data_IF_811449146937
#
_entry.id   IF_811449146937
#
_cell.length_a   1.000
_cell.length_b   1.000
_cell.length_c   1.000
_cell.angle_alpha   90.00
_cell.angle_beta   90.00
_cell.angle_gamma   90.00
#
_symmetry.space_group_name_H-M   'P 1'
#
loop_
_entity.id
_entity.type
_entity.pdbx_description
1 polymer ?
#
# COMPACT_ATOMS: atom_id res chain seq x y z
N UNK A 1 0.30 -16.62 -7.97
CA UNK A 1 -0.33 -17.16 -7.07
C UNK A 1 -0.71 -16.27 -6.39
N UNK A 2 -2.21 -16.02 -5.62
CA UNK A 2 -3.11 -14.65 -5.15
C UNK A 2 -2.73 -14.83 -3.63
N UNK A 3 -1.32 -14.26 -3.42
CA UNK A 3 -0.66 -13.87 -2.07
C UNK A 3 -2.14 -13.39 -1.13
N UNK A 4 -2.91 -12.70 -2.12
CA UNK A 4 -3.85 -11.54 -1.45
C UNK A 4 -5.21 -12.24 -1.02
N UNK A 5 -5.27 -13.61 -1.31
CA UNK A 5 -6.41 -14.51 -0.62
C UNK A 5 -6.15 -14.78 0.34
N UNK A 6 -4.46 -15.10 0.36
CA UNK A 6 -3.54 -16.16 1.59
C UNK A 6 -3.88 -14.88 3.31
N UNK A 7 -3.33 -13.06 2.41
CA UNK A 7 -3.64 -12.29 3.49
C UNK A 7 -5.02 -11.72 4.26
N UNK A 8 -6.17 -12.21 3.19
CA UNK A 8 -7.52 -12.06 3.55
C UNK A 8 -7.93 -13.74 4.79
N UNK A 9 -7.20 -14.49 4.51
CA UNK A 9 -7.29 -15.15 5.67
C UNK A 9 -6.67 -15.33 6.71
N UNK A 10 -5.40 -14.58 6.79
CA UNK A 10 -4.17 -14.38 7.89
C UNK A 10 -5.36 -13.24 8.72
N UNK A 11 -6.24 -12.40 8.21
CA UNK A 11 -6.83 -11.20 9.06
C UNK A 11 -7.89 -11.37 9.07
N UNK A 12 -8.58 -12.14 8.48
CA UNK A 12 -10.15 -12.84 9.05
C UNK A 12 -10.53 -13.40 10.28
N UNK A 13 -9.62 -12.98 10.99
CA UNK A 13 -9.20 -13.42 12.41
C UNK A 13 -9.95 -12.20 13.13
N UNK A 14 -10.33 -11.32 12.65
CA UNK A 14 -11.39 -9.91 13.10
C UNK A 14 -10.16 -9.24 13.85
N UNK A 15 -8.96 -9.11 13.92
CA UNK A 15 -7.69 -8.06 14.45
C UNK A 15 -8.19 -6.92 13.72
N UNK A 16 -8.17 -5.76 14.09
CA UNK A 16 -7.64 -4.56 13.29
C UNK A 16 -6.29 -4.56 13.86
N UNK A 17 -5.54 -4.68 13.19
CA UNK A 17 -3.97 -4.19 12.83
C UNK A 17 -3.66 -2.71 12.20
N UNK A 18 -3.18 -1.97 13.61
CA UNK A 18 -2.65 -0.78 13.34
C UNK A 18 -1.64 -0.37 12.20
N UNK A 19 -1.33 0.40 11.60
CA UNK A 19 -0.40 0.88 10.44
C UNK A 19 0.63 0.67 11.50
N UNK A 20 1.89 0.54 10.77
CA UNK A 20 3.46 0.51 11.24
C UNK A 20 3.45 2.33 11.00
N UNK A 21 3.84 2.81 12.26
CA UNK A 21 4.57 3.94 12.88
C UNK A 21 4.79 5.55 11.60
N UNK A 22 6.32 3.87 11.07
CA UNK A 22 7.24 4.53 9.84
C UNK A 22 6.58 4.51 8.44
N UNK A 23 5.42 4.05 8.31
CA UNK A 23 4.30 3.74 7.35
C UNK A 23 3.46 5.18 7.58
N UNK A 24 3.14 5.33 8.23
CA UNK A 24 1.58 6.02 8.89
C UNK A 24 2.53 7.88 8.12
N UNK A 25 3.73 7.74 8.83
CA UNK A 25 4.61 9.13 8.85
C UNK A 25 4.81 9.04 7.18
N UNK A 26 5.02 8.23 6.42
CA UNK A 26 5.47 8.54 5.40
C UNK A 26 4.30 8.84 4.37
N UNK A 27 2.86 8.30 4.81
CA UNK A 27 1.71 8.03 3.80
C UNK A 27 0.93 9.81 4.40
N UNK A 28 1.19 10.15 5.03
CA UNK A 28 0.88 11.74 5.89
C UNK A 28 1.09 12.53 4.89
N UNK A 29 2.67 12.28 4.47
CA UNK A 29 3.36 13.61 3.60
C UNK A 29 2.68 12.88 2.28
N UNK A 30 2.61 11.83 1.82
CA UNK A 30 2.19 11.77 0.39
C UNK A 30 0.69 11.68 0.23
N UNK A 31 -0.31 11.81 1.05
CA UNK A 31 -1.60 12.25 0.75
C UNK A 31 -1.37 13.76 1.44
N UNK A 32 -0.73 14.84 2.05
CA UNK A 32 -0.67 15.81 1.45
C UNK A 32 -0.41 16.31 0.02
N UNK A 33 0.26 15.93 -0.73
CA UNK A 33 0.85 15.94 -1.40
C UNK A 33 -0.17 15.87 -2.51
N UNK A 34 -1.04 15.17 -2.03
CA UNK A 34 -2.57 14.28 -3.17
C UNK A 34 -3.62 14.91 -2.63
N UNK A 35 -3.71 15.47 -1.83
CA UNK A 35 -4.69 17.14 -1.61
C UNK A 35 -4.48 18.29 -2.19
N UNK A 36 -2.96 18.75 -2.05
CA UNK A 36 -2.62 20.09 -3.19
C UNK A 36 -3.10 19.36 -4.46
N UNK A 37 -2.32 18.53 -4.96
CA UNK A 37 -2.48 18.02 -6.56
C UNK A 37 -4.39 17.59 -6.80
N UNK A 38 -5.37 17.53 -5.82
CA UNK A 38 -6.29 17.74 -6.40
C UNK A 38 -7.00 18.89 -6.44
N UNK A 39 -6.56 19.95 -5.37
CA UNK A 39 -6.80 21.42 -5.46
C UNK A 39 -6.06 22.05 -6.55
N UNK A 40 -4.82 21.73 -7.18
CA UNK A 40 -4.06 22.53 -8.46
C UNK A 40 -3.54 21.06 -8.93
N UNK A 41 -4.39 20.57 -9.76
CA UNK A 41 -4.08 19.59 -10.86
C UNK A 41 -2.50 20.18 -11.59
N UNK A 42 -1.30 19.02 -11.58
CA UNK A 42 -0.19 19.46 -12.73
C UNK A 42 0.00 18.43 -13.13
N UNK A 43 -0.06 17.64 -14.10
CA UNK A 43 0.68 16.73 -15.06
C UNK A 43 1.64 15.92 -14.87
N UNK A 44 2.81 16.94 -14.45
CA UNK A 44 4.24 16.62 -14.30
C UNK A 44 4.31 16.19 -12.85
N UNK A 45 3.60 16.56 -11.95
CA UNK A 45 3.51 16.46 -10.26
C UNK A 45 2.69 15.16 -10.35
N UNK A 46 1.85 14.99 -10.95
CA UNK A 46 0.73 14.22 -10.99
C UNK A 46 1.81 12.44 -11.48
N UNK A 47 2.45 12.82 -12.42
CA UNK A 47 3.04 11.46 -12.99
C UNK A 47 4.25 11.19 -11.90
N UNK A 48 4.94 12.49 -11.18
CA UNK A 48 5.88 11.86 -9.95
C UNK A 48 5.84 11.23 -8.74
N UNK A 49 4.27 12.05 -8.69
CA UNK A 49 3.35 11.01 -7.78
C UNK A 49 3.13 9.76 -7.76
N UNK A 50 2.55 9.05 -8.92
CA UNK A 50 2.25 7.96 -9.34
C UNK A 50 3.76 7.11 -9.38
N UNK A 51 4.68 7.38 -10.02
CA UNK A 51 6.09 6.98 -9.60
C UNK A 51 6.47 6.47 -8.72
N UNK A 52 6.08 7.61 -7.50
CA UNK A 52 6.53 7.49 -6.24
C UNK A 52 5.96 6.50 -5.71
N UNK A 53 4.47 6.77 -5.78
CA UNK A 53 3.79 5.34 -5.27
C UNK A 53 4.39 4.21 -5.67
N UNK A 54 4.30 3.92 -7.24
CA UNK A 54 4.72 2.35 -7.90
C UNK A 54 5.70 2.04 -7.01
N UNK A 55 6.82 2.80 -6.72
CA UNK A 55 8.17 2.43 -6.54
C UNK A 55 7.67 1.66 -4.67
N UNK A 56 7.13 2.63 -4.03
CA UNK A 56 6.43 2.39 -3.25
C UNK A 56 6.30 0.89 -2.66
N UNK A 57 4.95 0.57 -3.42
CA UNK A 57 4.18 -1.04 -3.80
C UNK A 57 4.92 -1.81 -3.95
N UNK A 58 6.07 -1.62 -4.90
CA UNK A 58 7.04 -2.73 -5.81
C UNK A 58 7.96 -2.80 -4.21
N UNK A 59 8.45 -1.53 -3.56
CA UNK A 59 9.16 -1.67 -2.33
C UNK A 59 8.57 -3.18 -1.08
N UNK A 60 7.46 -2.76 -0.68
CA UNK A 60 6.62 -3.38 -0.06
C UNK A 60 6.25 -4.60 -0.27
N UNK A 61 6.12 -5.07 -1.65
CA UNK A 61 5.93 -6.18 -2.52
C UNK A 61 7.28 -7.35 -2.63
N UNK A 62 8.53 -6.62 -2.70
CA UNK A 62 9.55 -7.23 -2.33
C UNK A 62 10.08 -7.56 -1.28
N UNK A 63 9.78 -6.33 -0.55
CA UNK A 63 10.40 -7.00 1.52
C UNK A 63 9.98 -7.56 1.67
N UNK A 64 8.39 -8.20 1.37
CA UNK A 64 7.22 -9.11 2.05
C UNK A 64 7.61 -10.56 1.47
N UNK A 65 8.16 -10.92 0.20
CA UNK A 65 8.16 -11.95 -0.65
C UNK A 65 8.67 -12.82 0.20
N UNK A 66 10.13 -13.07 0.84
CA UNK A 66 10.60 -13.72 1.73
C UNK A 66 9.93 -14.18 2.96
N UNK A 67 9.04 -13.46 3.35
CA UNK A 67 8.05 -13.89 4.66
C UNK A 67 6.62 -14.84 4.14
N UNK A 68 6.55 -14.64 3.08
CA UNK A 68 5.51 -15.26 2.30
C UNK A 68 5.67 -16.95 2.10
N UNK A 69 7.47 -16.50 1.35
CA UNK A 69 7.68 -17.92 1.37
C UNK A 69 8.17 -18.49 2.25
N UNK A 70 8.15 -18.26 3.72
CA UNK A 70 8.46 -19.28 4.87
C UNK A 70 7.36 -19.67 5.21
N UNK A 71 6.31 -18.99 5.18
CA UNK A 71 4.69 -19.17 5.62
C UNK A 71 4.08 -19.88 4.76
N UNK A 72 4.78 -20.23 3.54
CA UNK A 72 3.71 -20.60 2.16
C UNK A 72 4.62 -22.51 2.50
N UNK A 73 6.10 -22.55 2.86
CA UNK A 73 7.01 -23.21 3.16
C UNK A 73 6.51 -24.40 4.95
N UNK A 74 5.25 -23.14 5.37
CA UNK A 74 4.84 -24.05 6.97
C UNK A 74 5.73 -23.33 8.07
N UNK A 75 7.21 -22.87 7.41
CA UNK A 75 8.06 -22.56 8.53
C UNK A 75 8.19 -21.08 8.96
N UNK A 76 6.99 -20.46 9.03
CA UNK A 76 6.35 -19.30 9.74
C UNK A 76 6.69 -18.95 10.94
N UNK A 77 7.26 -17.59 11.53
CA UNK A 77 7.21 -17.93 12.95
C UNK A 77 6.25 -16.92 13.06
N UNK A 78 5.96 -16.98 14.55
CA UNK A 78 4.71 -15.93 14.91
C UNK A 78 4.87 -14.29 14.45
N UNK A 79 6.27 -14.02 14.34
CA UNK A 79 7.14 -12.83 13.75
C UNK A 79 6.59 -12.85 12.75
N UNK A 80 6.57 -13.87 11.66
CA UNK A 80 6.92 -13.51 9.77
C UNK A 80 5.49 -13.29 10.06
N UNK A 81 4.18 -13.83 10.70
CA UNK A 81 2.33 -14.13 10.52
C UNK A 81 2.43 -12.58 11.17
N UNK A 82 2.94 -11.96 11.99
CA UNK A 82 2.95 -10.43 12.36
C UNK A 82 2.94 -9.66 10.90
N UNK A 83 4.28 -9.83 10.43
CA UNK A 83 5.12 -8.81 9.77
C UNK A 83 3.90 -8.82 8.05
N UNK A 84 3.50 -9.86 7.81
CA UNK A 84 2.47 -10.50 7.00
C UNK A 84 1.55 -9.65 6.94
N UNK A 85 0.55 -9.38 8.09
CA UNK A 85 -0.50 -8.78 8.76
C UNK A 85 -0.02 -7.20 8.54
N UNK A 86 0.75 -6.48 8.64
CA UNK A 86 1.54 -5.25 8.46
C UNK A 86 1.35 -5.20 7.05
N UNK A 87 2.22 -5.69 6.29
CA UNK A 87 2.11 -5.65 4.82
C UNK A 87 0.87 -5.52 4.40
N UNK A 88 -0.13 -6.57 4.79
CA UNK A 88 -1.30 -6.35 3.99
C UNK A 88 -2.24 -5.08 4.27
N UNK A 89 -1.91 -4.47 5.83
CA UNK A 89 -2.78 -3.38 6.29
C UNK A 89 -2.14 -1.84 5.25
N UNK A 90 -0.99 -1.90 5.75
CA UNK A 90 -0.02 -1.07 4.52
C UNK A 90 -0.57 -0.87 2.97
N UNK A 91 -0.08 -2.13 2.76
CA UNK A 91 -0.76 -2.27 1.61
C UNK A 91 -1.99 -1.71 0.91
N UNK A 92 -2.80 -1.69 1.08
CA UNK A 92 -4.48 -1.66 1.51
C UNK A 92 -4.79 -0.32 2.02
N UNK A 93 -3.83 0.11 2.48
CA UNK A 93 -4.18 1.73 2.43
C UNK A 93 -3.51 2.67 1.27
N UNK A 94 -2.12 2.08 0.62
CA UNK A 94 -1.63 2.26 -0.12
C UNK A 94 -2.15 2.77 -1.64
N UNK A 95 -3.47 1.46 -1.88
CA UNK A 95 -3.90 0.94 -3.02
C UNK A 95 -5.11 2.11 -2.78
N UNK A 96 -5.22 2.35 -1.75
CA UNK A 96 -6.50 3.81 -1.52
C UNK A 96 -5.87 4.69 -2.39
N UNK A 97 -4.45 5.35 -1.69
CA UNK A 97 -3.95 6.37 -2.12
C UNK A 97 -3.68 6.89 -4.05
N UNK A 98 -3.34 5.32 -4.27
CA UNK A 98 -3.81 5.05 -5.48
C UNK A 98 -5.01 5.25 -6.62
N UNK A 99 -5.93 4.99 -6.11
CA UNK A 99 -7.20 4.69 -6.76
C UNK A 99 -7.89 6.18 -6.24
N UNK A 100 -7.19 7.30 -5.67
CA UNK A 100 -7.97 8.15 -5.31
C UNK A 100 -7.24 8.98 -6.12
N UNK A 101 -5.91 8.83 -6.32
CA UNK A 101 -4.84 9.77 -7.20
C UNK A 101 -5.40 9.50 -8.25
N UNK A 102 -5.76 7.76 -9.08
CA UNK A 102 -6.22 7.65 -10.44
C UNK A 102 -7.80 8.19 -10.73
N UNK A 103 -8.51 8.20 -9.47
CA UNK A 103 -10.06 8.88 -9.83
C UNK A 103 -9.84 10.21 -9.94
N UNK A 104 -9.18 11.01 -9.26
CA UNK A 104 -8.82 12.55 -10.12
C UNK A 104 -8.13 13.29 -11.13
N UNK A 105 -7.31 11.66 -11.40
CA UNK A 105 -6.24 12.14 -12.45
C UNK A 105 -6.84 11.85 -13.80
N UNK A 106 -8.18 10.96 -13.60
CA UNK A 106 -8.97 10.64 -14.94
C UNK A 106 -10.08 11.81 -15.14
N UNK A 107 -10.56 12.34 -14.29
CA UNK A 107 -11.66 13.52 -14.03
C UNK A 107 -11.07 14.71 -15.11
N UNK A 108 -10.01 14.83 -14.68
CA UNK A 108 -9.14 16.32 -15.40
C UNK A 108 -8.94 16.14 -17.09
N UNK A 109 -9.15 14.40 -17.59
CA UNK A 109 -8.56 14.60 -19.08
C UNK A 109 -9.84 14.86 -19.61
N UNK A 110 -10.38 15.12 -19.36
CA UNK A 110 -12.27 15.21 -19.69
C UNK A 110 -12.60 16.67 -20.24
N UNK A 111 -11.76 17.81 -20.12
CA UNK A 111 -11.33 18.87 -20.68
C UNK A 111 -11.19 19.17 -22.10
#
# INVERSE_FOLDING_TARGET
MDYELILKEILGQGERQPLPQLFLMEMLVVNERLIQLELAPEAKAIAKLREQLDGLELQLCSRIQPVLDMYLSGNATVGDVVQLKEFYVSRKYLLRIIDRLSTFASRDQVV
#
